data_IF_837221038183
#
_entry.id   IF_837221038183
#
_cell.length_a   1.000
_cell.length_b   1.000
_cell.length_c   1.000
_cell.angle_alpha   90.00
_cell.angle_beta   90.00
_cell.angle_gamma   90.00
#
_symmetry.space_group_name_H-M   'P 1'
#
loop_
_entity.id
_entity.type
_entity.pdbx_description
1 polymer ?
#
# COMPACT_ATOMS: atom_id res chain seq x y z
N UNK A 1 21.16 -0.19 24.70
CA UNK A 1 19.96 -0.28 24.24
C UNK A 1 19.74 -1.96 24.46
N UNK A 2 18.52 -2.24 24.80
CA UNK A 2 17.46 -3.12 25.13
C UNK A 2 17.53 -3.90 23.55
N UNK A 3 18.29 -4.93 23.62
CA UNK A 3 17.92 -6.06 22.14
C UNK A 3 16.46 -6.16 21.69
N UNK A 4 15.29 -6.01 22.60
CA UNK A 4 14.18 -5.66 22.26
C UNK A 4 13.72 -4.40 21.71
N UNK A 5 14.12 -3.46 22.27
CA UNK A 5 13.85 -2.20 21.75
C UNK A 5 14.61 -1.69 20.03
N UNK A 6 15.41 -2.22 19.99
CA UNK A 6 16.89 -2.49 18.97
C UNK A 6 15.59 -3.13 18.03
N UNK A 7 15.08 -4.39 18.55
CA UNK A 7 14.46 -5.33 17.59
C UNK A 7 13.16 -4.59 16.99
N UNK A 8 12.08 -3.94 17.65
CA UNK A 8 11.34 -3.14 17.64
C UNK A 8 11.57 -1.75 16.35
N UNK A 9 12.71 -1.16 16.91
CA UNK A 9 13.15 0.10 15.74
C UNK A 9 13.44 -0.58 14.63
N UNK A 10 13.93 -1.65 14.19
CA UNK A 10 14.38 -1.83 12.47
C UNK A 10 12.96 -2.54 12.84
N UNK A 11 12.17 -3.50 12.74
CA UNK A 11 10.65 -3.85 12.43
C UNK A 11 9.98 -2.56 11.90
N UNK A 12 9.86 -1.44 12.60
CA UNK A 12 8.93 -0.20 12.68
C UNK A 12 9.59 0.47 11.24
N UNK A 13 10.93 0.82 11.30
CA UNK A 13 11.72 1.14 9.89
C UNK A 13 11.76 0.16 8.54
N UNK A 14 11.41 -1.03 8.79
CA UNK A 14 11.55 -1.31 7.64
C UNK A 14 9.76 -1.90 7.07
N UNK A 15 9.22 -1.33 8.08
CA UNK A 15 7.69 -1.38 8.15
C UNK A 15 7.72 -0.27 6.81
N UNK A 16 8.15 1.22 7.51
CA UNK A 16 7.99 2.36 6.84
C UNK A 16 8.55 2.05 5.80
N UNK A 17 9.61 1.79 5.47
CA UNK A 17 10.48 1.46 4.41
C UNK A 17 9.44 0.85 3.00
N UNK A 18 8.85 -0.26 3.36
CA UNK A 18 7.41 -1.45 2.56
C UNK A 18 6.34 -0.42 2.70
N UNK A 19 5.78 0.22 2.93
CA UNK A 19 5.09 0.83 3.13
C UNK A 19 5.18 2.34 2.20
N UNK A 20 6.16 2.70 1.92
CA UNK A 20 6.50 4.20 1.12
C UNK A 20 6.71 3.61 0.40
N UNK A 21 7.52 2.10 -0.47
CA UNK A 21 7.46 1.64 -1.49
C UNK A 21 6.14 1.23 -2.41
N UNK A 22 5.29 0.44 -1.23
CA UNK A 22 3.51 0.69 -2.42
C UNK A 22 2.91 2.12 -2.63
N UNK A 23 3.48 2.49 -1.57
CA UNK A 23 2.56 3.93 -1.92
C UNK A 23 2.93 4.64 -3.41
N UNK A 24 4.51 3.81 -3.50
CA UNK A 24 5.05 4.95 -4.96
C UNK A 24 4.76 3.94 -5.65
N UNK A 25 4.42 2.69 -5.35
CA UNK A 25 3.88 1.55 -7.03
C UNK A 25 2.73 2.25 -6.99
N UNK A 26 1.73 2.26 -5.99
CA UNK A 26 0.39 2.72 -6.37
C UNK A 26 0.35 4.13 -6.80
N UNK A 27 0.95 4.80 -6.83
CA UNK A 27 1.23 6.77 -7.19
C UNK A 27 1.30 6.22 -8.97
N UNK A 28 2.30 5.30 -9.41
CA UNK A 28 2.70 5.15 -10.58
C UNK A 28 1.42 4.62 -11.43
N UNK A 29 0.79 3.77 -10.61
CA UNK A 29 -0.49 2.82 -11.28
C UNK A 29 -1.74 3.97 -11.68
N UNK A 30 -1.71 4.92 -10.45
CA UNK A 30 -2.64 5.90 -10.28
C UNK A 30 -2.03 6.59 -11.61
N UNK A 31 -1.30 7.39 -11.73
CA UNK A 31 -1.04 8.10 -12.85
C UNK A 31 -1.15 7.62 -14.36
N UNK A 32 -0.71 6.27 -14.17
CA UNK A 32 -1.14 5.43 -15.94
C UNK A 32 -2.32 5.88 -15.76
N UNK A 33 -3.33 5.20 -14.92
CA UNK A 33 -4.75 4.96 -15.33
C UNK A 33 -5.57 6.21 -15.72
N UNK A 34 -4.86 7.55 -15.22
CA UNK A 34 -5.59 8.85 -15.43
C UNK A 34 -5.40 9.16 -17.43
N UNK A 35 -4.48 8.53 -17.33
CA UNK A 35 -4.15 8.92 -18.78
C UNK A 35 -4.89 7.99 -19.85
N UNK A 36 -5.69 7.22 -19.03
CA UNK A 36 -6.43 6.53 -20.18
C UNK A 36 -7.64 6.75 -20.40
N UNK A 37 -8.88 6.73 -20.81
CA UNK A 37 -10.17 7.29 -20.82
C UNK A 37 -10.89 6.80 -19.88
N UNK A 38 -11.77 7.41 -18.98
CA UNK A 38 -12.23 7.00 -17.81
C UNK A 38 -13.21 5.88 -18.00
N UNK A 39 -13.50 5.64 -18.72
CA UNK A 39 -14.90 3.97 -19.10
C UNK A 39 -13.92 2.78 -19.27
N UNK A 40 -12.13 2.83 -19.63
CA UNK A 40 -11.60 1.93 -19.86
C UNK A 40 -11.83 0.70 -18.97
N UNK A 41 -12.17 -0.14 -19.37
CA UNK A 41 -12.47 -1.37 -18.71
C UNK A 41 -11.00 -2.16 -18.41
N UNK A 42 -10.26 -2.15 -16.85
CA UNK A 42 -8.58 -2.74 -17.01
C UNK A 42 -9.05 -3.65 -15.45
N UNK A 43 -7.43 -4.46 -15.75
CA UNK A 43 -8.12 -5.85 -15.01
C UNK A 43 -7.14 -5.82 -14.16
N UNK A 44 -7.77 -5.54 -12.81
CA UNK A 44 -6.81 -5.69 -11.32
C UNK A 44 -6.51 -7.17 -10.91
N UNK A 45 -5.35 -7.31 -10.51
CA UNK A 45 -5.06 -8.51 -10.04
C UNK A 45 -5.03 -8.51 -8.54
N UNK A 46 -5.74 -9.65 -7.68
CA UNK A 46 -5.92 -9.36 -6.00
C UNK A 46 -5.71 -10.05 -5.48
N UNK A 47 -4.59 -10.32 -5.03
CA UNK A 47 -3.87 -11.23 -4.17
C UNK A 47 -3.96 -11.34 -2.54
N UNK A 48 -4.53 -12.25 -2.00
CA UNK A 48 -4.42 -12.76 -0.69
C UNK A 48 -4.43 -13.79 -0.16
N UNK A 49 -4.23 -13.82 1.23
CA UNK A 49 -3.78 -15.38 2.10
C UNK A 49 -5.20 -15.67 2.58
N UNK A 50 -5.68 -16.62 2.26
CA UNK A 50 -6.47 -17.44 3.01
C UNK A 50 -5.84 -18.73 3.94
N UNK A 51 -5.60 -18.57 4.92
CA UNK A 51 -5.30 -19.37 6.04
C UNK A 51 -3.66 -19.24 5.48
N UNK A 52 -3.35 -20.55 5.63
CA UNK A 52 -1.86 -20.79 4.84
C UNK A 52 -1.50 -20.60 3.15
N UNK A 53 -2.69 -20.51 2.75
CA UNK A 53 -2.93 -20.62 0.77
C UNK A 53 -3.05 -19.25 0.43
N UNK A 54 -2.12 -18.89 -0.74
CA UNK A 54 -2.40 -17.99 -1.23
C UNK A 54 -3.40 -18.00 -2.41
N UNK A 55 -4.60 -17.14 -2.65
CA UNK A 55 -5.13 -16.68 -3.20
C UNK A 55 -5.28 -15.81 -4.81
N UNK A 56 -5.45 -16.16 -5.86
CA UNK A 56 -5.29 -14.77 -6.77
C UNK A 56 -6.43 -14.51 -7.59
N UNK A 57 -6.96 -13.67 -7.50
CA UNK A 57 -8.13 -13.17 -8.38
C UNK A 57 -7.92 -12.06 -9.35
N UNK A 58 -8.56 -12.21 -10.92
CA UNK A 58 -8.69 -11.70 -11.49
C UNK A 58 -9.86 -10.92 -11.19
N UNK A 59 -9.79 -9.39 -11.08
CA UNK A 59 -10.98 -8.60 -11.39
C UNK A 59 -11.16 -7.35 -12.37
N UNK A 60 -11.99 -7.71 -13.36
CA UNK A 60 -12.16 -6.25 -14.23
C UNK A 60 -12.89 -4.83 -13.21
N UNK A 61 -12.01 -3.43 -13.66
CA UNK A 61 -12.83 -3.12 -13.21
C UNK A 61 -12.68 -1.24 -14.52
N UNK A 62 -13.77 -0.35 -13.69
CA UNK A 62 -13.25 0.56 -14.57
C UNK A 62 -12.16 1.37 -13.91
N UNK A 63 -11.19 2.10 -15.40
CA UNK A 63 -9.99 2.76 -14.92
C UNK A 63 -10.05 3.67 -14.19
N UNK A 64 -10.83 4.59 -13.91
CA UNK A 64 -11.55 5.83 -13.43
C UNK A 64 -11.88 5.48 -11.66
N UNK A 65 -12.44 4.56 -11.55
CA UNK A 65 -12.92 3.85 -10.23
C UNK A 65 -11.63 3.22 -9.60
N UNK A 66 -11.08 2.60 -10.22
CA UNK A 66 -9.63 2.09 -9.67
C UNK A 66 -8.57 3.42 -9.39
N UNK A 67 -8.47 4.71 -10.21
CA UNK A 67 -7.87 5.56 -9.79
C UNK A 67 -8.19 6.16 -8.53
N UNK A 68 -9.06 6.48 -8.63
CA UNK A 68 -10.16 7.27 -7.46
C UNK A 68 -9.86 6.27 -5.97
N UNK A 69 -10.03 4.95 -6.01
CA UNK A 69 -9.72 4.05 -4.99
C UNK A 69 -7.99 4.08 -4.66
N UNK A 70 -7.08 4.03 -5.47
CA UNK A 70 -5.87 4.13 -5.09
C UNK A 70 -5.35 5.36 -5.12
N UNK A 71 -6.30 6.53 -4.65
CA UNK A 71 -5.74 7.99 -4.35
C UNK A 71 -6.41 7.92 -2.57
N UNK A 72 -7.28 7.53 -2.85
CA UNK A 72 -8.03 7.05 -1.20
C UNK A 72 -6.79 6.26 -0.46
N UNK A 73 -7.04 5.32 -0.78
CA UNK A 73 -5.71 4.28 -0.07
C UNK A 73 -4.34 4.91 0.25
N UNK A 74 -3.99 6.13 -0.73
CA UNK A 74 -3.06 6.83 -0.02
C UNK A 74 -2.95 7.91 1.41
N UNK A 75 -4.71 8.00 1.55
CA UNK A 75 -4.21 8.46 2.78
C UNK A 75 -4.20 7.68 3.87
N UNK A 76 -4.45 6.52 3.60
CA UNK A 76 -4.58 5.44 4.83
C UNK A 76 -3.46 5.04 5.25
N UNK A 77 -2.55 4.67 4.12
CA UNK A 77 -1.04 4.79 3.90
C UNK A 77 -0.13 6.08 4.76
N UNK A 78 -0.32 7.09 4.29
CA UNK A 78 0.01 8.26 5.14
C UNK A 78 -0.42 7.90 6.71
N UNK A 79 -1.60 7.92 7.26
CA UNK A 79 -1.54 7.48 8.38
C UNK A 79 -1.20 6.54 9.00
N UNK A 80 -0.92 5.56 8.21
CA UNK A 80 0.10 4.12 8.93
C UNK A 80 1.62 4.66 8.87
N UNK A 81 2.06 5.58 7.99
CA UNK A 81 3.33 6.09 8.16
C UNK A 81 3.57 6.84 9.65
N UNK A 82 2.68 7.81 9.55
CA UNK A 82 2.85 8.44 10.79
C UNK A 82 2.10 7.86 11.62
N UNK A 83 2.08 6.96 12.15
CA UNK A 83 1.64 6.10 13.50
C UNK A 83 2.52 5.34 13.80
N UNK A 84 3.31 5.06 12.61
CA UNK A 84 4.89 4.35 12.83
C UNK A 84 5.91 5.21 12.99
N UNK A 85 6.11 6.37 12.70
CA UNK A 85 6.89 6.93 13.01
C UNK A 85 6.77 7.74 14.27
N UNK A 86 5.59 8.04 14.70
CA UNK A 86 5.23 8.19 16.30
C UNK A 86 5.83 7.12 16.58
N UNK A 87 5.28 6.03 16.82
CA UNK A 87 6.08 4.84 17.61
C UNK A 87 7.68 4.61 17.40
N UNK A 88 8.09 4.78 16.53
CA UNK A 88 9.42 4.70 16.46
C UNK A 88 10.26 5.86 17.46
N UNK A 89 9.42 7.43 17.24
CA UNK A 89 10.17 8.35 18.47
C UNK A 89 10.00 8.13 19.62
N UNK A 90 9.11 7.21 19.96
CA UNK A 90 9.09 6.52 21.14
C UNK A 90 10.15 5.80 22.22
N UNK A 91 10.87 5.15 20.91
CA UNK A 91 11.56 4.35 21.52
C UNK A 91 13.05 4.67 21.73
#
# INVERSE_FOLDING_TARGET
>A
MDKVLFGRASQIDARIAQVREDQKRAEVAAEKLKQLDPNTSVVAVVQYMEGEKVQVTHVSITASILAEALDKDHLRTEEEIAKLEAEFARI
#
